data_IF_839413497795
#
_entry.id   IF_839413497795
#
_cell.length_a   1.000
_cell.length_b   1.000
_cell.length_c   1.000
_cell.angle_alpha   90.00
_cell.angle_beta   90.00
_cell.angle_gamma   90.00
#
_symmetry.space_group_name_H-M   'P 1'
#
loop_
_entity.id
_entity.type
_entity.pdbx_description
1 polymer ?
#
# COMPACT_ATOMS: atom_id res chain seq x y z
N UNK A 1 12.43 -0.11 -23.11
CA UNK A 1 11.69 -0.85 -22.42
C UNK A 1 12.92 -1.55 -21.21
N UNK A 2 12.35 -1.59 -20.28
CA UNK A 2 13.38 -2.22 -19.60
C UNK A 2 12.99 -3.78 -18.88
N UNK A 3 13.85 -4.42 -18.47
CA UNK A 3 13.35 -5.88 -18.07
C UNK A 3 12.24 -5.88 -16.85
N UNK A 4 12.05 -5.37 -16.27
CA UNK A 4 10.96 -4.69 -15.45
C UNK A 4 10.21 -4.09 -15.25
N UNK A 5 9.65 -3.55 -16.53
CA UNK A 5 8.33 -2.22 -16.58
C UNK A 5 7.42 -3.40 -16.74
N UNK A 6 7.38 -4.90 -16.82
CA UNK A 6 5.96 -5.27 -16.17
C UNK A 6 5.42 -5.43 -14.59
N UNK A 7 6.52 -4.75 -13.48
CA UNK A 7 5.86 -4.71 -12.41
C UNK A 7 5.23 -2.62 -12.46
N UNK A 8 5.07 -1.99 -13.38
CA UNK A 8 4.52 -0.54 -13.43
C UNK A 8 3.25 -0.98 -14.20
N UNK A 9 2.14 -0.77 -13.77
CA UNK A 9 1.41 -0.30 -13.51
C UNK A 9 0.60 0.48 -14.47
N UNK A 10 1.57 1.66 -14.35
CA UNK A 10 1.28 3.23 -14.86
C UNK A 10 1.55 2.94 -16.40
N UNK A 11 2.55 2.13 -16.74
CA UNK A 11 2.82 1.68 -18.26
C UNK A 11 1.78 0.74 -19.15
N UNK A 12 0.91 0.55 -18.54
CA UNK A 12 -0.33 -0.56 -18.92
C UNK A 12 -1.09 0.93 -19.88
N UNK A 13 -1.00 0.78 -21.32
CA UNK A 13 -1.82 1.67 -22.15
C UNK A 13 -2.94 0.70 -22.68
N UNK A 14 -4.09 1.69 -22.87
CA UNK A 14 -5.67 1.00 -23.45
C UNK A 14 -4.67 0.84 -25.23
N UNK A 15 -5.51 -0.17 -25.68
CA UNK A 15 -5.31 -0.18 -26.83
C UNK A 15 -6.11 -1.17 -27.38
N UNK A 16 -6.44 -1.07 -28.77
CA UNK A 16 -7.53 -1.92 -29.56
C UNK A 16 -8.76 -1.86 -29.22
N UNK A 17 -9.49 -1.14 -28.19
CA UNK A 17 -10.49 -1.25 -27.53
C UNK A 17 -10.31 -2.39 -25.89
N UNK A 18 -9.44 -2.91 -25.46
CA UNK A 18 -8.52 -2.89 -24.42
C UNK A 18 -8.18 -1.66 -23.33
N UNK A 19 -8.93 -1.71 -22.29
CA UNK A 19 -8.90 -1.16 -20.86
C UNK A 19 -8.43 -1.45 -19.75
N UNK A 20 -6.97 -1.33 -19.59
CA UNK A 20 -6.12 -2.17 -18.72
C UNK A 20 -6.86 -2.14 -17.46
N UNK A 21 -7.37 -2.71 -16.52
CA UNK A 21 -7.82 -2.16 -14.94
C UNK A 21 -6.73 -3.19 -14.35
N UNK A 22 -5.52 -2.73 -12.88
CA UNK A 22 -5.12 -3.30 -12.43
C UNK A 22 -6.42 -3.74 -10.99
N UNK A 23 -5.67 -4.42 -10.37
CA UNK A 23 -6.27 -5.29 -9.07
C UNK A 23 -5.57 -5.84 -8.21
N UNK A 24 -5.92 -5.71 -6.91
CA UNK A 24 -4.92 -5.76 -6.01
C UNK A 24 -5.33 -7.67 -5.92
N UNK A 25 -4.18 -8.13 -5.19
CA UNK A 25 -4.41 -9.57 -4.91
C UNK A 25 -5.60 -9.99 -3.67
N UNK A 26 -5.86 -8.61 -3.01
CA UNK A 26 -7.09 -8.75 -1.76
C UNK A 26 -8.45 -8.42 -2.06
N UNK A 27 -8.67 -8.41 -4.07
CA UNK A 27 -9.73 -7.92 -4.56
C UNK A 27 -10.49 -8.96 -4.43
N UNK A 28 -10.42 -10.31 -4.70
CA UNK A 28 -11.92 -11.30 -4.27
C UNK A 28 -12.17 -11.20 -2.63
N UNK A 29 -11.54 -11.46 -2.09
CA UNK A 29 -12.04 -11.58 -0.47
C UNK A 29 -12.36 -10.09 -0.09
N UNK A 30 -12.65 -8.91 -0.64
CA UNK A 30 -12.96 -8.15 -1.08
C UNK A 30 -14.18 -8.03 -1.73
N UNK A 31 -14.64 -8.41 -2.47
CA UNK A 31 -16.08 -9.02 -3.39
C UNK A 31 -16.37 -10.17 -2.36
N UNK A 32 -16.35 -10.85 -1.81
CA UNK A 32 -16.26 -11.76 -0.61
C UNK A 32 -17.62 -10.91 0.16
N UNK A 33 -16.87 -9.80 0.40
CA UNK A 33 -17.13 -8.79 1.96
C UNK A 33 -17.92 -8.28 1.30
N UNK A 34 -18.34 -7.88 -0.07
CA UNK A 34 -19.70 -7.25 -0.38
C UNK A 34 -19.23 -5.72 -0.80
N UNK A 35 -18.09 -5.87 -1.00
CA UNK A 35 -16.83 -4.03 -1.98
C UNK A 35 -17.77 -3.55 -2.74
N UNK A 36 -17.80 -2.47 -2.65
CA UNK A 36 -18.28 -1.99 -3.51
C UNK A 36 -16.94 -1.51 -4.33
N UNK A 37 -16.85 -1.03 -5.94
CA UNK A 37 -15.46 -0.53 -6.25
C UNK A 37 -15.40 0.22 -6.94
N UNK A 38 -15.04 1.37 -7.53
CA UNK A 38 -14.26 2.35 -8.47
C UNK A 38 -12.89 1.94 -8.79
N UNK A 39 -13.33 2.86 -10.37
CA UNK A 39 -12.19 2.70 -11.10
C UNK A 39 -10.90 4.23 -10.36
N UNK A 40 -9.86 4.17 -10.37
CA UNK A 40 -9.07 4.92 -9.70
C UNK A 40 -7.67 5.18 -10.17
N UNK A 41 -7.08 6.02 -11.05
CA UNK A 41 -5.86 5.96 -11.67
C UNK A 41 -5.80 4.61 -12.32
N UNK A 42 -6.58 3.88 -13.13
CA UNK A 42 -6.15 2.87 -13.83
C UNK A 42 -6.25 1.47 -13.12
N UNK A 43 -6.50 1.44 -11.34
CA UNK A 43 -7.14 0.56 -10.47
C UNK A 43 -8.23 0.53 -10.23
N UNK A 44 -8.82 -0.82 -10.19
CA UNK A 44 -9.93 -1.47 -9.22
C UNK A 44 -9.95 -1.28 -7.76
N UNK A 45 -10.39 -0.10 -7.33
CA UNK A 45 -10.18 0.35 -5.60
C UNK A 45 -11.69 -0.13 -5.03
N UNK A 46 -11.53 -0.53 -3.56
CA UNK A 46 -12.77 -0.96 -2.85
C UNK A 46 -12.83 -0.07 -2.10
N UNK A 47 -13.71 0.96 -2.28
CA UNK A 47 -14.22 2.38 -2.08
C UNK A 47 -15.46 2.54 -0.74
N UNK A 48 -16.03 0.98 -0.42
CA UNK A 48 -16.50 1.02 0.50
C UNK A 48 -16.99 -0.34 0.94
N UNK A 49 -17.41 -0.36 2.00
CA UNK A 49 -17.59 -2.40 2.33
C UNK A 49 -18.47 -2.54 3.23
N UNK A 50 -19.65 -3.20 3.39
CA UNK A 50 -20.59 -2.76 4.72
C UNK A 50 -20.32 -3.15 6.27
N UNK A 51 -20.42 -2.53 7.05
CA UNK A 51 -20.18 -2.72 8.36
C UNK A 51 -18.95 -1.28 8.61
N UNK A 52 -18.22 -0.75 7.58
CA UNK A 52 -16.71 -0.26 7.61
C UNK A 52 -17.05 1.31 9.11
N UNK A 53 -18.50 1.82 9.02
CA UNK A 53 -18.20 3.03 10.14
C UNK A 53 -18.13 1.99 11.37
N UNK A 54 -18.56 0.83 11.78
CA UNK A 54 -18.62 0.50 13.26
C UNK A 54 -17.02 -0.51 12.94
N UNK A 55 -16.37 -1.24 12.18
CA UNK A 55 -15.59 -1.52 12.10
C UNK A 55 -14.39 -0.40 12.40
N UNK A 56 -14.39 1.05 11.99
CA UNK A 56 -13.77 1.93 12.42
C UNK A 56 -13.67 2.97 13.68
N UNK A 57 -14.53 2.38 14.34
CA UNK A 57 -14.86 2.47 16.19
C UNK A 57 -14.07 1.47 16.80
N UNK A 58 -13.29 0.84 15.99
CA UNK A 58 -12.03 -0.47 16.94
C UNK A 58 -11.20 -0.07 16.06
N UNK A 59 -11.17 -1.62 15.17
CA UNK A 59 -9.98 -1.70 14.00
C UNK A 59 -10.78 -1.86 12.34
N UNK A 60 -10.09 -0.92 12.00
CA UNK A 60 -10.63 -1.31 10.58
C UNK A 60 -9.76 -1.57 9.40
N UNK A 61 -9.56 -2.61 8.92
CA UNK A 61 -8.71 -3.51 7.65
C UNK A 61 -9.03 -2.85 6.20
N UNK A 62 -8.22 -2.40 5.80
CA UNK A 62 -8.11 -1.51 4.37
C UNK A 62 -7.17 -1.89 3.44
N UNK A 63 -7.80 -1.79 1.89
CA UNK A 63 -6.33 -2.47 1.15
C UNK A 63 -6.04 -1.08 0.08
N UNK A 64 -4.63 -0.42 0.30
CA UNK A 64 -3.87 0.82 -0.66
C UNK A 64 -3.37 0.05 -1.17
N UNK A 65 -3.23 -0.89 -2.14
CA UNK A 65 -2.34 -1.55 -2.87
C UNK A 65 -2.33 -0.84 -4.55
N UNK A 66 -3.85 0.06 -4.56
CA UNK A 66 -3.27 0.91 -5.61
C UNK A 66 -2.47 2.15 -5.23
N UNK A 67 -2.07 2.53 -4.12
CA UNK A 67 -1.09 3.44 -4.59
C UNK A 67 0.21 3.19 -4.71
N UNK A 68 1.05 4.42 -5.76
CA UNK A 68 2.13 4.35 -6.16
C UNK A 68 3.43 3.74 -4.87
N UNK A 69 4.13 2.80 -5.72
CA UNK A 69 5.22 2.41 -4.55
C UNK A 69 6.46 2.62 -5.26
N UNK A 70 7.62 3.46 -5.23
CA UNK A 70 8.62 3.53 -6.15
C UNK A 70 9.74 3.06 -4.93
N UNK A 71 10.64 2.36 -5.53
CA UNK A 71 12.09 2.03 -4.88
C UNK A 71 12.86 3.13 -5.43
N UNK A 72 13.82 3.70 -4.89
CA UNK A 72 14.97 4.42 -5.27
C UNK A 72 15.80 4.16 -4.27
N UNK A 73 17.02 3.84 -5.21
CA UNK A 73 18.68 3.15 -4.94
C UNK A 73 19.25 4.81 -5.06
N UNK A 74 20.17 5.03 -3.88
CA UNK A 74 20.71 6.05 -3.89
C UNK A 74 22.32 6.23 -3.27
N UNK A 75 22.72 7.01 -3.73
CA UNK A 75 24.73 7.22 -3.62
C UNK A 75 24.29 7.69 -2.33
N UNK A 76 23.72 8.74 -1.95
CA UNK A 76 23.81 9.55 -0.33
C UNK A 76 22.78 9.61 0.26
N UNK A 77 22.81 10.72 0.85
CA UNK A 77 21.69 11.44 1.43
C UNK A 77 20.40 12.52 1.24
N UNK A 78 20.17 12.36 0.15
CA UNK A 78 19.19 13.32 -0.87
C UNK A 78 18.03 13.32 0.42
N UNK A 79 18.17 14.86 0.49
CA UNK A 79 17.20 15.27 1.61
C UNK A 79 15.98 16.02 1.02
N UNK A 80 15.47 14.84 0.49
CA UNK A 80 14.51 14.48 -0.10
C UNK A 80 12.97 14.13 1.03
N UNK A 81 13.10 14.13 2.02
CA UNK A 81 12.40 14.13 3.28
C UNK A 81 11.77 15.61 3.29
N UNK A 82 10.14 15.38 2.57
CA UNK A 82 9.05 16.35 2.78
C UNK A 82 8.93 17.00 1.14
N UNK A 83 9.06 16.70 -0.11
CA UNK A 83 8.12 16.25 -0.96
C UNK A 83 6.45 16.42 -0.57
N UNK A 84 5.54 17.63 -0.10
CA UNK A 84 4.24 17.21 0.35
C UNK A 84 3.91 16.53 -0.69
N UNK A 85 4.06 17.19 -1.72
CA UNK A 85 3.30 16.41 -3.29
C UNK A 85 3.10 14.85 -3.15
N UNK A 86 4.15 13.74 -2.90
CA UNK A 86 4.13 12.63 -3.14
C UNK A 86 3.54 11.62 -1.65
N UNK A 87 3.70 12.20 -0.85
CA UNK A 87 3.56 11.59 0.45
C UNK A 87 4.43 10.71 0.96
N UNK A 88 4.57 9.45 1.32
CA UNK A 88 5.69 9.11 2.58
C UNK A 88 6.94 8.62 1.90
N UNK A 89 7.74 9.13 2.39
CA UNK A 89 9.25 8.55 2.68
C UNK A 89 9.83 7.70 3.55
N UNK A 90 9.85 6.33 3.30
CA UNK A 90 10.24 5.36 4.22
C UNK A 90 11.88 5.04 3.75
N UNK A 91 12.70 5.33 4.36
CA UNK A 91 14.31 4.96 4.36
C UNK A 91 14.32 3.29 5.05
N UNK A 92 14.73 2.60 3.92
CA UNK A 92 14.54 0.76 4.28
C UNK A 92 16.09 0.95 4.79
N UNK A 93 17.52 1.87 4.36
CA UNK A 93 18.52 1.45 4.43
C UNK A 93 19.57 2.56 4.02
N UNK A 94 20.66 2.74 4.49
CA UNK A 94 21.41 3.73 4.44
C UNK A 94 21.71 4.51 2.33
N UNK A 95 21.48 3.26 1.64
CA UNK A 95 21.28 3.39 0.36
C UNK A 95 19.62 3.57 -0.70
N UNK A 96 18.91 2.56 -0.18
CA UNK A 96 17.30 2.33 -0.45
C UNK A 96 16.02 2.89 0.45
N UNK A 97 15.43 3.55 -0.37
CA UNK A 97 14.48 4.32 -0.31
C UNK A 97 13.20 4.18 -0.81
N UNK A 98 11.85 3.59 -0.21
CA UNK A 98 10.57 3.51 -0.55
C UNK A 98 9.76 4.70 -0.75
N UNK A 99 9.34 5.29 -1.58
CA UNK A 99 8.38 5.90 -1.77
C UNK A 99 7.03 5.44 -2.08
N UNK A 100 5.68 6.16 -0.90
CA UNK A 100 4.91 5.62 -0.94
C UNK A 100 3.85 6.46 -1.23
N UNK A 101 2.89 6.86 -2.68
CA UNK A 101 2.21 8.05 -2.95
C UNK A 101 1.16 7.89 -4.02
N UNK A 102 0.70 9.66 -4.36
CA UNK A 102 -0.23 8.96 -5.49
C UNK A 102 -0.50 7.99 -6.85
N UNK A 103 -0.72 7.17 -7.09
CA UNK A 103 -0.48 5.84 -8.16
C UNK A 103 -0.44 6.91 -9.76
N UNK A 104 -1.46 8.17 -9.72
CA UNK A 104 -1.54 8.46 -11.49
C UNK A 104 -0.03 9.37 -11.26
N UNK A 105 0.71 9.88 -10.57
CA UNK A 105 1.66 10.46 -10.63
C UNK A 105 3.08 9.47 -10.79
N UNK A 106 2.88 8.01 -10.93
CA UNK A 106 4.09 7.39 -10.51
C UNK A 106 5.05 7.19 -11.52
N UNK A 107 4.28 6.61 -12.79
CA UNK A 107 5.17 7.08 -14.26
C UNK A 107 6.24 8.49 -13.97
N UNK A 108 5.87 9.45 -13.67
CA UNK A 108 6.55 10.82 -14.13
C UNK A 108 7.58 11.10 -13.12
N UNK A 109 7.16 10.38 -11.26
CA UNK A 109 8.20 10.86 -10.64
C UNK A 109 9.36 9.16 -10.82
N UNK A 110 9.06 8.43 -11.31
CA UNK A 110 9.98 7.20 -11.79
C UNK A 110 10.76 7.86 -12.83
N UNK A 111 10.45 8.41 -13.68
CA UNK A 111 11.14 8.86 -14.88
C UNK A 111 11.76 9.87 -14.29
N UNK A 112 11.46 11.05 -13.90
CA UNK A 112 12.38 11.90 -12.94
C UNK A 112 13.62 12.02 -11.92
N UNK A 113 13.15 10.69 -11.27
CA UNK A 113 14.20 10.00 -10.22
C UNK A 113 15.08 9.44 -11.35
N UNK A 114 14.81 8.81 -12.30
CA UNK A 114 16.13 7.97 -13.12
C UNK A 114 16.77 8.96 -13.54
N UNK A 115 16.22 10.01 -14.20
CA UNK A 115 17.39 11.06 -14.24
C UNK A 115 17.91 11.68 -13.88
N UNK A 116 17.85 11.48 -12.18
CA UNK A 116 18.80 12.37 -11.23
C UNK A 116 19.87 11.57 -11.58
N UNK A 117 21.41 12.15 -11.29
CA UNK A 117 22.84 11.13 -10.99
C UNK A 117 22.75 10.46 -9.36
N UNK A 118 22.11 11.38 -8.70
CA UNK A 118 22.00 10.60 -7.60
C UNK A 118 21.16 10.05 -6.92
N UNK A 119 20.21 9.53 -8.15
CA UNK A 119 19.46 8.07 -8.24
C UNK A 119 19.73 6.97 -9.00
N UNK A 120 21.19 6.21 -8.76
CA UNK A 120 21.28 5.46 -9.97
C UNK A 120 20.42 3.95 -10.20
N UNK A 121 19.27 3.83 -9.25
CA UNK A 121 17.87 3.51 -9.99
C UNK A 121 16.72 3.82 -9.29
N UNK A 122 15.51 4.01 -9.87
CA UNK A 122 14.65 4.09 -9.72
C UNK A 122 13.89 2.81 -10.27
N UNK A 123 12.82 2.23 -9.61
CA UNK A 123 11.68 0.78 -9.87
C UNK A 123 10.48 1.94 -9.32
N UNK A 124 9.83 1.58 -10.12
CA UNK A 124 7.36 1.12 -10.10
C UNK A 124 7.65 0.08 -9.72
N UNK A 125 7.68 -0.24 -8.13
CA UNK A 125 6.86 -1.54 -7.61
C UNK A 125 5.93 -1.91 -7.43
N UNK A 126 4.67 -0.86 -7.86
CA UNK A 126 3.53 -0.61 -7.86
C UNK A 126 2.49 -2.13 -7.77
N UNK A 127 2.86 -2.71 -8.66
CA UNK A 127 2.56 -4.12 -9.57
C UNK A 127 3.51 -5.29 -8.22
N UNK A 128 4.33 -5.06 -7.75
CA UNK A 128 5.53 -5.97 -7.00
C UNK A 128 4.44 -5.92 -5.23
N UNK A 129 4.21 -4.76 -5.09
CA UNK A 129 4.05 -4.34 -3.27
C UNK A 129 2.15 -4.22 -3.23
N UNK A 130 2.09 -4.86 -2.19
CA UNK A 130 0.69 -4.40 -1.60
C UNK A 130 0.75 -3.50 -0.61
N UNK A 131 -0.11 -2.86 0.15
CA UNK A 131 -0.53 -2.46 1.14
C UNK A 131 -1.81 -2.55 2.04
N UNK A 132 -1.63 -2.98 2.98
CA UNK A 132 -2.65 -3.74 4.20
C UNK A 132 -2.87 -2.09 5.02
N UNK A 133 -3.70 -1.68 5.43
CA UNK A 133 -4.17 -0.07 6.86
C UNK A 133 -4.77 -1.15 7.19
N UNK A 134 -4.55 -0.69 8.83
CA UNK A 134 -5.07 -0.95 9.76
C UNK A 134 -5.09 0.70 10.36
N UNK A 135 -6.63 0.80 10.07
CA UNK A 135 -7.14 2.59 10.97
C UNK A 135 -8.04 1.97 12.30
N UNK A 136 -8.55 3.03 13.09
CA UNK A 136 -9.27 2.88 14.30
C UNK A 136 -8.13 2.78 15.89
N UNK A 137 -8.88 2.92 17.13
CA UNK A 137 -8.38 3.08 18.42
C UNK A 137 -7.67 1.80 18.72
N UNK A 138 -8.18 0.75 18.27
CA UNK A 138 -7.82 -0.42 18.65
C UNK A 138 -6.20 -1.19 17.39
N UNK A 139 -5.88 -0.17 15.95
CA UNK A 139 -5.10 -0.62 15.29
C UNK A 139 -3.83 -1.41 16.11
N UNK A 140 -3.35 -0.47 16.92
CA UNK A 140 -1.72 -1.57 17.76
C UNK A 140 -2.34 -2.43 18.20
N UNK A 141 -3.81 -2.85 18.88
CA UNK A 141 -3.67 -4.38 19.29
C UNK A 141 -3.78 -4.76 18.30
N UNK A 142 -4.45 -4.55 17.32
CA UNK A 142 -4.41 -5.89 16.24
C UNK A 142 -3.17 -6.14 15.11
N UNK A 143 -2.67 -5.32 15.36
CA UNK A 143 -1.05 -5.54 15.09
C UNK A 143 0.09 -6.36 15.87
N UNK A 144 -0.15 -5.87 17.23
CA UNK A 144 0.40 -6.77 18.21
C UNK A 144 -0.09 -8.48 18.07
N UNK A 145 -1.20 -8.65 17.76
CA UNK A 145 -1.44 -9.87 17.35
C UNK A 145 -1.07 -10.64 16.49
N UNK A 146 -0.50 -9.78 15.35
CA UNK A 146 -0.16 -10.28 14.29
C UNK A 146 1.58 -10.55 14.11
N UNK A 147 2.47 -9.61 15.11
CA UNK A 147 3.91 -9.08 14.74
C UNK A 147 4.12 -8.69 16.46
N UNK A 148 5.73 -9.55 16.81
CA UNK A 148 6.49 -8.51 17.74
C UNK A 148 7.20 -7.23 17.22
N UNK A 149 6.70 -6.82 16.32
CA UNK A 149 7.32 -5.54 16.12
C UNK A 149 6.59 -4.92 17.06
N UNK A 150 7.29 -3.55 17.56
CA UNK A 150 6.45 -2.91 18.58
C UNK A 150 6.58 -1.46 18.41
N UNK A 151 7.46 -1.04 17.61
CA UNK A 151 7.41 0.55 17.17
C UNK A 151 7.47 0.70 15.53
N UNK A 152 6.68 1.56 15.19
CA UNK A 152 7.20 2.30 13.78
C UNK A 152 8.12 3.29 13.40
N UNK A 153 8.64 3.82 12.67
CA UNK A 153 8.91 2.51 11.32
C UNK A 153 9.93 1.41 11.36
N UNK A 154 9.11 0.49 11.58
CA UNK A 154 10.02 -1.02 11.42
C UNK A 154 9.90 -1.80 10.39
N UNK A 155 11.22 -3.09 9.87
CA UNK A 155 10.70 -4.16 9.43
C UNK A 155 11.00 -5.63 9.97
N UNK A 156 10.01 -6.58 9.36
CA UNK A 156 10.60 -7.85 10.33
C UNK A 156 9.21 -8.69 10.34
N UNK A 157 9.41 -9.54 10.50
CA UNK A 157 8.01 -10.89 10.53
C UNK A 157 6.82 -10.50 10.80
N UNK A 158 5.69 -10.57 9.87
CA UNK A 158 4.23 -9.84 10.60
C UNK A 158 3.72 -11.15 9.89
N UNK A 159 2.95 -11.96 10.59
CA UNK A 159 2.29 -13.50 10.95
C UNK A 159 3.06 -14.13 9.87
N UNK A 160 4.28 -14.90 10.03
CA UNK A 160 5.48 -15.20 9.37
C UNK A 160 5.87 -14.99 7.67
N UNK A 161 5.12 -13.76 7.74
CA UNK A 161 6.00 -13.27 6.32
C UNK A 161 7.10 -12.33 7.04
N UNK A 162 8.16 -12.83 6.37
CA UNK A 162 9.63 -11.97 6.57
C UNK A 162 9.93 -10.63 6.07
N UNK A 163 9.16 -10.27 5.20
CA UNK A 163 9.58 -9.00 4.47
C UNK A 163 8.61 -7.91 4.35
N UNK A 164 7.84 -7.93 5.63
CA UNK A 164 6.63 -6.50 5.91
C UNK A 164 7.50 -5.33 6.56
N UNK A 165 7.26 -4.66 6.02
CA UNK A 165 7.63 -3.11 6.17
C UNK A 165 6.38 -2.17 7.11
N UNK A 166 6.38 -2.00 8.35
CA UNK A 166 5.26 -1.58 9.25
C UNK A 166 5.51 0.22 9.58
N UNK A 167 4.88 0.93 8.68
CA UNK A 167 4.60 2.26 8.66
C UNK A 167 3.54 3.17 9.11
N UNK A 168 3.71 4.26 10.15
CA UNK A 168 2.63 4.41 11.07
C UNK A 168 2.17 6.43 9.91
N UNK A 169 1.52 6.18 9.77
CA UNK A 169 0.83 7.14 8.24
C UNK A 169 -0.34 8.32 8.67
N UNK A 170 -0.08 9.38 9.57
CA UNK A 170 -1.19 9.98 10.38
C UNK A 170 -1.74 8.62 11.49
N UNK A 171 -3.25 8.37 11.43
CA UNK A 171 -3.92 7.96 12.28
C UNK A 171 -3.89 6.68 11.84
N UNK A 172 -3.22 5.86 10.70
CA UNK A 172 -3.26 4.69 10.11
C UNK A 172 -1.82 3.83 10.07
N UNK A 173 -2.10 2.48 10.46
CA UNK A 173 -0.99 1.43 10.47
C UNK A 173 -0.88 0.95 9.44
N UNK A 174 0.27 1.24 8.58
CA UNK A 174 0.68 0.15 6.93
C UNK A 174 1.52 -0.72 6.92
N UNK A 175 1.15 -2.07 6.72
CA UNK A 175 2.07 -3.26 6.32
C UNK A 175 2.35 -2.98 4.69
N UNK A 176 3.30 -3.04 4.03
CA UNK A 176 3.54 -3.22 3.24
C UNK A 176 4.34 -4.23 2.72
N UNK A 177 4.29 -4.79 2.10
CA UNK A 177 4.91 -6.83 1.71
C UNK A 177 4.56 -6.79 0.19
N UNK A 178 5.23 -8.19 -0.55
CA UNK A 178 4.68 -8.50 -1.77
C UNK A 178 3.53 -8.87 -1.65
N UNK A 179 2.90 -8.80 -3.10
CA UNK A 179 1.87 -8.72 -3.49
C UNK A 179 0.61 -9.80 -3.27
N UNK A 180 2.04 -11.09 -3.65
CA UNK A 180 1.43 -12.53 -3.16
C UNK A 180 1.01 -13.09 -2.34
N UNK A 181 1.24 -12.59 -1.34
CA UNK A 181 0.82 -12.58 0.32
C UNK A 181 0.03 -12.03 0.70
N UNK A 182 -0.95 -10.77 -0.49
CA UNK A 182 -1.89 -10.37 0.15
C UNK A 182 -2.99 -10.99 0.88
N UNK A 183 -3.33 -12.01 -0.17
CA UNK A 183 -4.64 -13.00 0.17
C UNK A 183 -4.52 -13.28 1.81
N UNK A 184 -3.23 -13.81 1.94
CA UNK A 184 -3.17 -14.44 3.20
C UNK A 184 -2.81 -13.30 4.08
N UNK A 185 -2.17 -12.28 4.52
CA UNK A 185 -2.09 -10.62 5.22
C UNK A 185 -3.54 -10.32 5.25
N UNK A 186 -4.34 -10.10 4.51
CA UNK A 186 -5.49 -9.76 4.80
C UNK A 186 -6.41 -10.79 5.38
N UNK A 187 -6.53 -12.26 5.37
CA UNK A 187 -7.35 -13.14 6.11
C UNK A 187 -6.88 -13.08 7.30
N UNK A 188 -5.91 -12.94 7.61
CA UNK A 188 -4.83 -12.74 9.09
C UNK A 188 -5.58 -11.21 9.57
N UNK A 189 -5.40 -10.39 8.74
CA UNK A 189 -5.82 -9.18 9.78
C UNK A 189 -7.14 -9.04 10.08
N UNK A 190 -8.05 -9.42 9.03
CA UNK A 190 -9.61 -9.61 9.18
C UNK A 190 -9.73 -10.54 10.70
N UNK A 191 -9.12 -11.73 10.50
CA UNK A 191 -9.41 -12.28 11.46
C UNK A 191 -8.78 -11.67 13.59
N UNK A 192 -7.73 -10.81 13.03
CA UNK A 192 -6.99 -10.76 14.07
C UNK A 192 -8.38 -9.31 14.96
N UNK A 193 -8.93 -8.67 13.66
CA UNK A 193 -9.26 -7.49 14.14
C UNK A 193 -11.30 -8.00 14.51
N UNK A 194 -11.49 -9.16 13.78
CA UNK A 194 -12.91 -9.73 14.14
C UNK A 194 -13.34 -9.86 16.02
N UNK A 195 -12.34 -10.06 17.06
CA UNK A 195 -12.82 -10.24 18.21
C UNK A 195 -13.00 -9.21 19.11
N UNK A 196 -12.87 -7.53 18.07
CA UNK A 196 -12.72 -6.34 18.69
C UNK A 196 -13.77 -5.85 18.15
N UNK A 197 -14.38 -6.26 17.36
CA UNK A 197 -15.21 -5.42 16.61
C UNK A 197 -14.77 -4.94 15.23
N UNK A 198 -13.88 -5.05 14.95
CA UNK A 198 -13.47 -4.86 13.75
C UNK A 198 -13.42 -5.71 12.36
N UNK A 199 -13.08 -5.03 11.16
CA UNK A 199 -13.47 -5.84 10.00
C UNK A 199 -13.04 -4.85 8.69
N UNK A 200 -13.29 -5.55 7.89
CA UNK A 200 -13.01 -4.81 6.35
C UNK A 200 -13.48 -3.43 6.17
N UNK A 201 -12.64 -2.76 6.08
CA UNK A 201 -13.58 -1.35 5.25
C UNK A 201 -12.99 -0.73 3.45
N UNK A 202 -14.14 0.21 3.11
CA UNK A 202 -13.45 0.73 2.14
C UNK A 202 -12.03 1.72 1.68
N UNK A 203 -11.57 2.36 1.16
CA UNK A 203 -10.18 3.52 0.75
C UNK A 203 -11.14 4.54 1.32
N UNK A 204 -12.07 5.08 0.61
CA UNK A 204 -12.93 6.53 1.28
C UNK A 204 -12.98 6.44 3.22
N UNK A 205 -13.61 5.06 3.49
CA UNK A 205 -13.56 5.45 4.86
C UNK A 205 -12.27 5.04 5.70
N UNK A 206 -10.89 4.83 5.33
CA UNK A 206 -9.68 4.63 5.62
C UNK A 206 -8.75 5.86 5.51
N UNK A 207 -8.92 6.51 4.45
CA UNK A 207 -8.08 7.79 3.92
C UNK A 207 -8.90 9.45 3.97
N UNK A 208 -10.17 8.82 4.21
CA UNK A 208 -11.03 10.04 3.77
C UNK A 208 -11.40 10.15 2.42
N UNK A 209 -12.46 10.69 2.13
CA UNK A 209 -12.79 11.07 0.37
C UNK A 209 -11.68 11.78 -0.67
N UNK A 210 -10.54 11.94 0.49
CA UNK A 210 -9.36 12.19 -0.57
C UNK A 210 -8.59 11.44 -1.31
N UNK A 211 -9.13 10.73 -1.95
CA UNK A 211 -8.42 10.24 -2.97
C UNK A 211 -8.41 10.44 -4.29
#
# INVERSE_FOLDING_TARGET
MTALDFLSPALAAPAGGFHPLARSSMERRQRDAGATFAERNGWLVPVSIPGESEHLRTAAIGDLSHLGKIEVRTDGHPDWQGDPDWGVWYRISPRRVLLLGPAGKTAERCAALTDDPACPLALDLTGALSILAIAGPDRWTVVRRMTHLHHAPSSGEVAHVNTVHLLEVGEVVWLVFPQELGHYLWEVAVDRALPLGGGPAGVDAIIGSRG
#
